data_IF_445943385816
#
_entry.id   IF_445943385816
#
_cell.length_a   1.000
_cell.length_b   1.000
_cell.length_c   1.000
_cell.angle_alpha   90.00
_cell.angle_beta   90.00
_cell.angle_gamma   90.00
#
_symmetry.space_group_name_H-M   'P 1'
#
loop_
_entity.id
_entity.type
_entity.pdbx_description
1 polymer ?
#
# COMPACT_ATOMS: atom_id res chain seq x y z
N UNK A 1 36.14 -65.28 1.83
CA UNK A 1 35.37 -63.62 1.98
C UNK A 1 35.94 -62.57 1.82
N UNK A 2 35.67 -61.94 0.93
CA UNK A 2 36.72 -60.76 0.21
C UNK A 2 35.94 -59.03 0.28
N UNK A 3 36.60 -58.61 1.09
CA UNK A 3 35.95 -57.07 1.09
C UNK A 3 35.88 -56.33 0.59
N UNK A 4 35.54 -55.79 -0.47
CA UNK A 4 35.70 -55.15 -1.62
C UNK A 4 35.67 -53.55 -1.29
N UNK A 5 36.68 -52.29 -0.74
CA UNK A 5 37.44 -51.05 -0.45
C UNK A 5 36.66 -50.35 -1.56
N UNK A 6 35.35 -49.51 -0.97
CA UNK A 6 34.91 -48.57 -1.88
C UNK A 6 36.06 -47.14 -1.73
N UNK A 7 36.69 -47.14 -2.92
CA UNK A 7 37.45 -45.57 -3.25
C UNK A 7 36.12 -44.72 -3.25
N UNK A 8 36.04 -44.00 -2.19
CA UNK A 8 35.84 -42.53 -2.68
C UNK A 8 36.65 -41.41 -2.82
N UNK A 9 36.27 -41.52 -4.25
CA UNK A 9 37.09 -40.41 -5.09
C UNK A 9 36.69 -38.59 -4.59
N UNK A 10 37.84 -38.04 -3.84
CA UNK A 10 37.37 -36.74 -3.67
C UNK A 10 37.98 -36.15 -4.63
N UNK A 11 36.97 -35.05 -5.28
CA UNK A 11 37.24 -34.90 -6.31
C UNK A 11 37.89 -33.09 -5.92
N UNK A 12 38.90 -32.90 -5.74
CA UNK A 12 40.05 -32.60 -5.73
C UNK A 12 39.90 -30.76 -6.43
N UNK A 13 38.93 -30.01 -5.97
CA UNK A 13 38.33 -28.32 -6.54
C UNK A 13 39.99 -27.47 -6.82
N UNK A 14 40.34 -27.26 -7.55
CA UNK A 14 41.80 -26.40 -7.86
C UNK A 14 41.47 -25.66 -7.47
N UNK A 15 42.46 -24.52 -7.31
CA UNK A 15 42.19 -22.91 -6.71
C UNK A 15 41.54 -22.55 -7.71
N UNK A 16 41.59 -22.85 -9.63
CA UNK A 16 40.49 -22.20 -10.08
C UNK A 16 38.64 -22.07 -9.96
N UNK A 17 38.61 -23.25 -9.16
CA UNK A 17 37.24 -23.31 -9.22
C UNK A 17 36.36 -22.50 -7.54
N UNK A 18 37.49 -22.72 -6.84
CA UNK A 18 37.17 -20.84 -5.61
C UNK A 18 36.84 -20.29 -6.04
N UNK A 19 37.80 -19.86 -7.34
CA UNK A 19 37.47 -18.27 -7.72
C UNK A 19 36.32 -17.92 -8.13
N UNK A 20 36.33 -19.29 -9.60
CA UNK A 20 34.98 -18.94 -10.65
C UNK A 20 33.69 -19.23 -9.48
N UNK A 21 33.42 -19.98 -8.82
CA UNK A 21 32.09 -20.26 -7.72
C UNK A 21 32.39 -18.59 -7.07
N UNK A 22 33.37 -17.83 -5.92
CA UNK A 22 32.97 -16.39 -5.52
C UNK A 22 32.44 -15.16 -6.67
N UNK A 23 33.46 -15.56 -8.28
CA UNK A 23 32.31 -14.57 -9.33
C UNK A 23 31.08 -14.81 -9.09
N UNK A 24 30.57 -16.45 -9.66
CA UNK A 24 29.36 -16.13 -9.88
C UNK A 24 28.85 -16.12 -8.72
N UNK A 25 29.19 -16.32 -7.18
CA UNK A 25 28.28 -15.88 -6.27
C UNK A 25 28.17 -14.34 -5.85
N UNK A 26 29.55 -13.96 -6.27
CA UNK A 26 28.96 -12.06 -5.96
C UNK A 26 28.28 -12.00 -7.42
N UNK A 27 27.66 -12.44 -8.44
CA UNK A 27 26.84 -12.16 -9.59
C UNK A 27 25.18 -12.32 -9.19
N UNK A 28 25.33 -13.60 -8.14
CA UNK A 28 23.93 -13.55 -8.06
C UNK A 28 23.46 -12.08 -6.97
N UNK A 29 23.66 -11.52 -6.26
CA UNK A 29 24.02 -10.75 -5.14
C UNK A 29 23.47 -9.20 -5.51
N UNK A 30 23.39 -8.89 -6.92
CA UNK A 30 22.71 -7.99 -7.51
C UNK A 30 21.11 -8.31 -7.40
N UNK A 31 20.39 -7.57 -5.97
CA UNK A 31 19.32 -7.56 -5.77
C UNK A 31 19.02 -6.59 -6.41
N UNK A 32 18.50 -6.16 -7.58
CA UNK A 32 17.82 -4.78 -8.21
C UNK A 32 16.68 -4.91 -7.50
N UNK A 33 17.55 -3.52 -6.45
CA UNK A 33 16.10 -2.77 -5.96
C UNK A 33 15.41 -2.25 -6.91
N UNK A 34 14.39 -2.23 -7.72
CA UNK A 34 13.71 -1.39 -8.26
C UNK A 34 12.94 -0.41 -7.37
N UNK A 35 14.06 0.45 -7.93
CA UNK A 35 13.07 1.74 -7.62
C UNK A 35 12.07 2.15 -8.08
N UNK A 36 11.18 2.33 -7.98
CA UNK A 36 9.32 2.72 -8.60
C UNK A 36 10.03 4.11 -8.54
N UNK A 37 10.38 4.97 -9.97
CA UNK A 37 9.81 6.03 -9.95
C UNK A 37 8.75 6.49 -10.47
N UNK A 38 7.87 7.97 -10.24
CA UNK A 38 7.26 8.65 -10.94
C UNK A 38 7.73 9.61 -12.12
N UNK A 39 6.55 9.77 -12.76
CA UNK A 39 7.17 10.56 -13.93
C UNK A 39 5.94 11.46 -14.54
N UNK A 40 5.80 13.02 -14.03
CA UNK A 40 5.12 13.86 -14.21
C UNK A 40 5.52 14.77 -14.83
N UNK A 41 5.02 15.36 -16.09
CA UNK A 41 5.37 16.39 -17.09
C UNK A 41 6.99 16.80 -17.66
N UNK A 42 7.37 15.21 -17.38
CA UNK A 42 8.86 15.12 -17.77
C UNK A 42 9.85 15.13 -16.87
N UNK A 43 9.70 15.60 -15.36
CA UNK A 43 10.47 15.49 -14.30
C UNK A 43 9.96 13.71 -13.68
N UNK A 44 11.49 13.27 -13.39
CA UNK A 44 11.11 11.87 -12.38
C UNK A 44 11.54 12.55 -11.08
N UNK A 45 10.41 12.00 -10.36
CA UNK A 45 10.07 11.85 -8.67
C UNK A 45 10.55 9.81 -8.30
N UNK A 46 11.39 10.56 -7.40
CA UNK A 46 12.17 9.04 -7.13
C UNK A 46 11.99 9.25 -5.28
N UNK A 47 12.75 8.06 -4.71
CA UNK A 47 12.39 7.86 -3.07
C UNK A 47 13.57 8.94 -2.85
N UNK A 48 13.48 9.12 -1.46
CA UNK A 48 14.03 10.68 -0.95
C UNK A 48 13.60 11.58 -1.00
N UNK A 49 13.20 12.26 -2.51
CA UNK A 49 12.41 13.67 -2.96
C UNK A 49 11.64 13.98 -1.60
N UNK A 50 11.48 15.42 -1.80
CA UNK A 50 11.02 16.21 -1.26
C UNK A 50 9.47 15.94 -1.46
N UNK A 51 8.71 16.50 -0.44
CA UNK A 51 7.16 16.92 -0.98
C UNK A 51 7.19 18.01 -1.77
N UNK A 52 7.57 18.87 -1.32
CA UNK A 52 7.49 19.93 -2.35
C UNK A 52 7.77 19.58 -3.95
N UNK A 53 9.34 18.93 -4.24
CA UNK A 53 9.22 18.69 -5.36
C UNK A 53 8.43 17.69 -6.07
N UNK A 54 7.57 17.06 -5.36
CA UNK A 54 6.43 15.83 -5.91
C UNK A 54 5.43 16.49 -6.27
N UNK A 55 4.94 17.94 -5.03
CA UNK A 55 4.31 18.61 -5.29
C UNK A 55 4.21 19.47 -7.24
N UNK A 56 5.58 19.99 -6.83
CA UNK A 56 5.65 21.20 -8.07
C UNK A 56 6.04 20.34 -9.73
N UNK A 57 6.56 18.87 -9.34
CA UNK A 57 6.71 18.41 -10.61
C UNK A 57 4.86 17.76 -10.97
N UNK A 58 4.22 17.00 -10.45
CA UNK A 58 2.88 16.23 -9.94
C UNK A 58 1.70 17.08 -9.81
N UNK A 59 1.69 18.03 -9.62
CA UNK A 59 0.55 18.71 -8.69
C UNK A 59 0.27 18.20 -7.56
N UNK A 60 -1.27 18.84 -7.09
CA UNK A 60 -2.05 18.29 -5.88
C UNK A 60 -1.90 17.14 -6.26
N UNK A 61 -2.24 16.18 -5.13
CA UNK A 61 -2.79 14.64 -5.60
C UNK A 61 -4.32 14.25 -5.28
N UNK A 62 -4.88 13.72 -5.91
CA UNK A 62 -6.10 13.43 -6.12
C UNK A 62 -6.99 13.15 -4.52
N UNK A 63 -6.01 12.31 -4.23
CA UNK A 63 -6.34 12.21 -2.42
C UNK A 63 -5.11 12.00 -1.53
N UNK A 64 -4.98 12.72 -0.23
CA UNK A 64 -4.39 11.97 0.54
C UNK A 64 -5.09 11.47 1.74
N UNK A 65 -4.49 10.34 2.14
CA UNK A 65 -4.51 9.74 3.34
C UNK A 65 -3.23 9.77 4.54
N UNK A 66 -3.81 9.83 5.57
CA UNK A 66 -3.03 10.33 7.09
C UNK A 66 -2.86 8.64 7.21
N UNK A 67 -1.36 7.92 7.47
CA UNK A 67 -1.32 6.89 7.92
C UNK A 67 -0.14 6.86 9.37
N UNK A 68 -0.36 5.91 9.88
CA UNK A 68 0.35 5.99 11.07
C UNK A 68 0.62 7.04 11.95
N UNK A 69 0.24 6.63 13.15
CA UNK A 69 -0.02 7.84 13.92
C UNK A 69 0.51 7.79 15.28
N UNK A 70 1.54 8.23 15.71
CA UNK A 70 2.04 8.18 17.11
C UNK A 70 1.41 9.33 17.86
N UNK A 71 1.45 8.93 19.30
CA UNK A 71 0.36 9.88 20.19
C UNK A 71 2.15 10.98 20.82
N UNK A 72 1.66 11.75 20.95
CA UNK A 72 2.79 13.13 21.48
C UNK A 72 2.58 13.66 22.74
N UNK A 73 2.81 13.83 23.75
CA UNK A 73 2.46 14.20 24.97
C UNK A 73 2.16 15.76 24.08
N UNK A 74 0.89 16.40 24.86
CA UNK A 74 0.50 17.85 24.45
C UNK A 74 -0.04 18.15 22.95
N UNK A 75 0.07 17.02 22.17
CA UNK A 75 -0.57 17.51 20.78
C UNK A 75 -1.74 16.64 20.36
N UNK A 76 -1.59 15.24 21.19
CA UNK A 76 -2.31 14.36 20.99
C UNK A 76 -1.70 13.02 19.54
N UNK A 77 -2.81 12.66 18.88
CA UNK A 77 -2.48 11.99 17.57
C UNK A 77 -2.10 12.54 16.72
N UNK A 78 -0.36 12.21 16.57
CA UNK A 78 0.04 13.09 14.52
C UNK A 78 0.32 11.75 14.21
N UNK A 79 -0.22 12.04 12.18
CA UNK A 79 0.11 11.34 11.99
C UNK A 79 1.93 11.26 10.97
N UNK A 80 2.47 10.29 10.67
CA UNK A 80 3.90 10.15 11.24
C UNK A 80 4.17 10.00 9.35
N UNK A 81 3.16 9.79 8.48
CA UNK A 81 3.13 8.99 7.20
C UNK A 81 1.92 9.61 6.72
N UNK A 82 2.37 9.81 5.21
CA UNK A 82 0.80 9.91 4.52
C UNK A 82 1.04 9.45 2.92
N UNK A 83 -0.27 9.05 2.29
CA UNK A 83 -0.04 8.44 1.06
C UNK A 83 -1.05 9.51 0.39
N UNK A 84 -0.41 9.73 -0.90
CA UNK A 84 -0.71 10.55 -1.86
C UNK A 84 -1.21 9.56 -2.94
N UNK A 85 -2.31 9.97 -3.28
CA UNK A 85 -3.30 9.20 -4.91
C UNK A 85 -3.19 10.16 -5.79
N UNK A 86 -2.02 9.61 -6.85
CA UNK A 86 -2.50 10.31 -8.35
C UNK A 86 -3.52 9.64 -9.28
N UNK A 87 -4.64 10.02 -9.86
CA UNK A 87 -5.41 9.73 -11.02
C UNK A 87 -5.24 10.15 -12.23
N UNK A 88 -4.48 9.26 -12.76
CA UNK A 88 -4.38 9.89 -14.30
C UNK A 88 -4.92 9.59 -15.43
N UNK A 89 -6.30 9.06 -15.13
CA UNK A 89 -7.13 8.67 -16.05
C UNK A 89 -7.32 6.94 -15.92
N UNK A 90 -8.90 6.50 -17.28
CA UNK A 90 -9.01 5.14 -16.83
C UNK A 90 -7.82 4.48 -17.67
N UNK A 91 -7.57 4.86 -18.50
CA UNK A 91 -5.91 4.27 -19.14
C UNK A 91 -4.57 4.22 -18.47
N UNK A 92 -4.41 5.24 -17.23
CA UNK A 92 -3.21 4.80 -16.51
C UNK A 92 -3.70 4.09 -15.02
N UNK A 93 -2.44 3.88 -14.53
CA UNK A 93 -2.42 3.13 -13.20
C UNK A 93 -2.35 4.30 -11.93
N UNK A 94 -3.15 3.93 -11.37
CA UNK A 94 -3.43 5.14 -9.82
C UNK A 94 -1.79 4.58 -9.24
N UNK A 95 -1.21 5.95 -9.09
CA UNK A 95 0.02 6.09 -8.37
C UNK A 95 -0.02 6.45 -6.86
N UNK A 96 0.20 5.63 -6.00
CA UNK A 96 0.02 6.14 -4.59
C UNK A 96 2.21 6.38 -4.46
N UNK A 97 1.73 7.53 -3.55
CA UNK A 97 3.20 7.21 -2.99
C UNK A 97 3.45 7.90 -1.85
N UNK A 98 4.26 6.84 -0.88
CA UNK A 98 3.87 7.30 0.58
C UNK A 98 5.60 8.67 0.77
N UNK A 99 4.74 9.21 1.66
CA UNK A 99 5.74 10.42 2.38
C UNK A 99 6.03 9.60 3.61
N UNK A 100 7.02 9.81 4.28
CA UNK A 100 7.50 10.03 5.56
C UNK A 100 8.35 10.96 5.60
N UNK A 101 8.15 11.88 6.86
CA UNK A 101 9.25 13.35 7.27
C UNK A 101 9.26 14.09 6.17
N UNK A 102 8.35 14.38 5.23
CA UNK A 102 8.32 15.20 3.90
C UNK A 102 8.91 14.66 3.13
N UNK A 103 9.53 13.34 2.74
CA UNK A 103 9.87 12.55 1.98
C UNK A 103 9.54 11.71 1.13
N UNK A 104 9.62 11.43 -0.31
CA UNK A 104 9.04 10.32 -0.83
C UNK A 104 9.62 8.85 -0.18
N UNK A 105 8.65 8.11 0.40
CA UNK A 105 9.53 6.89 1.14
C UNK A 105 9.01 5.71 0.29
N UNK A 106 8.33 5.86 -0.46
CA UNK A 106 7.96 4.81 -1.84
C UNK A 106 7.26 5.30 -2.70
N UNK A 107 7.18 4.39 -3.91
CA UNK A 107 6.06 4.60 -5.22
C UNK A 107 5.57 3.15 -5.43
N UNK A 108 4.08 2.99 -5.68
CA UNK A 108 3.81 1.79 -5.48
C UNK A 108 2.48 2.37 -7.25
N UNK A 109 2.15 1.93 -8.09
CA UNK A 109 1.01 1.22 -9.09
C UNK A 109 -0.20 0.48 -8.06
N UNK A 110 -0.92 0.86 -8.33
CA UNK A 110 -2.40 0.22 -7.94
C UNK A 110 -3.09 0.01 -9.13
N UNK A 111 -4.64 -0.71 -9.49
CA UNK A 111 -5.65 -0.61 -10.11
C UNK A 111 -5.22 0.48 -11.59
N UNK A 112 -6.02 0.01 -12.10
CA UNK A 112 -6.68 1.20 -13.14
C UNK A 112 -7.51 2.58 -12.02
N UNK A 113 -6.15 3.49 -12.81
CA UNK A 113 -7.31 4.52 -12.48
C UNK A 113 -8.95 5.49 -13.26
N UNK A 114 -9.57 6.19 -13.27
CA UNK A 114 -10.98 6.05 -13.88
C UNK A 114 -10.95 7.76 -13.96
N UNK A 115 -12.21 7.66 -14.61
CA UNK A 115 -12.37 9.13 -15.26
C UNK A 115 -13.33 10.21 -14.27
N UNK A 116 -12.61 10.89 -13.79
CA UNK A 116 -13.32 11.79 -12.37
C UNK A 116 -14.83 11.91 -12.61
N UNK A 117 -14.84 12.49 -14.04
CA UNK A 117 -16.16 13.48 -14.54
C UNK A 117 -17.37 12.39 -14.65
N UNK A 118 -17.08 11.00 -14.47
CA UNK A 118 -17.88 9.74 -14.99
C UNK A 118 -18.49 8.96 -13.66
N UNK A 119 -19.45 9.18 -12.77
CA UNK A 119 -19.77 8.27 -11.98
C UNK A 119 -19.58 6.94 -11.86
N UNK A 120 -19.19 6.73 -11.26
CA UNK A 120 -19.20 4.85 -10.87
C UNK A 120 -20.36 4.35 -10.90
N UNK A 121 -20.18 2.90 -11.47
CA UNK A 121 -21.19 2.07 -10.65
C UNK A 121 -20.61 1.48 -9.90
N UNK A 122 -21.50 1.13 -8.38
CA UNK A 122 -21.07 0.52 -7.41
C UNK A 122 -22.60 -0.44 -7.19
N UNK A 123 -21.97 -1.87 -7.28
CA UNK A 123 -23.39 -2.86 -6.47
C UNK A 123 -22.96 -3.03 -4.99
N UNK A 124 -23.62 -3.95 -4.49
CA UNK A 124 -23.12 -4.37 -3.08
C UNK A 124 -21.91 -5.68 -3.11
N UNK A 125 -21.83 -5.92 -4.46
CA UNK A 125 -20.68 -7.13 -4.50
C UNK A 125 -19.30 -6.42 -5.26
N UNK A 126 -19.37 -4.55 -4.93
CA UNK A 126 -18.02 -4.51 -5.83
C UNK A 126 -17.44 -4.17 -5.15
N UNK A 127 -17.39 -4.84 -3.53
CA UNK A 127 -16.21 -4.67 -2.68
C UNK A 127 -15.00 -5.38 -2.27
N UNK A 128 -13.89 -5.89 -2.20
CA UNK A 128 -13.09 -6.36 -2.42
C UNK A 128 -11.95 -5.80 -0.91
N UNK A 129 -10.93 -6.40 -0.50
CA UNK A 129 -10.31 -6.34 0.32
C UNK A 129 -8.97 -5.77 0.04
N UNK A 130 -8.51 -4.41 -0.12
CA UNK A 130 -7.17 -3.91 -0.92
C UNK A 130 -7.64 -2.62 -1.45
N UNK A 131 -8.99 -2.31 -1.86
CA UNK A 131 -9.75 -1.46 -2.10
C UNK A 131 -8.70 0.21 -1.75
N UNK A 132 -8.92 1.12 -1.76
CA UNK A 132 -8.34 2.47 -1.38
C UNK A 132 -9.82 3.15 -1.68
N UNK A 133 -9.42 4.01 -0.18
CA UNK A 133 -10.28 4.99 0.01
C UNK A 133 -11.00 5.65 -1.48
N UNK A 134 -9.86 6.29 -2.02
CA UNK A 134 -10.04 6.72 -3.50
C UNK A 134 -10.85 6.07 -4.38
N UNK A 135 -10.31 4.60 -4.65
CA UNK A 135 -11.46 3.95 -5.39
C UNK A 135 -12.48 3.70 -4.82
N UNK A 136 -13.05 3.37 -3.48
CA UNK A 136 -14.49 3.61 -3.11
C UNK A 136 -15.01 4.71 -3.40
N UNK A 137 -14.42 5.72 -3.06
CA UNK A 137 -14.96 7.33 -3.66
C UNK A 137 -15.56 7.34 -4.81
N UNK A 138 -14.96 6.65 -5.64
CA UNK A 138 -14.90 7.07 -7.15
C UNK A 138 -15.91 6.06 -7.90
N UNK A 139 -16.21 5.15 -7.58
CA UNK A 139 -16.44 4.11 -7.52
C UNK A 139 -18.53 4.01 -6.64
N UNK A 140 -18.32 4.27 -6.08
CA UNK A 140 -19.20 4.31 -5.01
C UNK A 140 -19.79 5.44 -4.14
N UNK A 141 -19.23 6.46 -4.58
CA UNK A 141 -19.31 7.78 -3.21
C UNK A 141 -19.26 7.51 -2.28
N UNK A 142 -19.88 8.60 -1.30
CA UNK A 142 -19.66 9.17 -0.29
C UNK A 142 -20.50 7.46 0.60
N UNK A 143 -19.93 7.43 1.67
CA UNK A 143 -21.21 6.30 2.20
C UNK A 143 -21.86 6.49 3.08
N UNK A 144 -23.37 6.19 3.57
CA UNK A 144 -24.36 6.26 4.29
C UNK A 144 -23.76 6.91 5.61
N UNK A 145 -22.95 5.97 5.96
CA UNK A 145 -22.68 6.17 7.40
C UNK A 145 -21.17 6.35 7.55
N UNK A 146 -19.87 6.96 8.61
CA UNK A 146 -18.67 6.43 8.44
C UNK A 146 -18.42 7.26 10.01
N UNK A 147 -17.38 5.97 10.83
CA UNK A 147 -17.21 5.96 11.73
C UNK A 147 -15.80 6.08 11.90
N UNK A 148 -15.33 6.59 13.14
CA UNK A 148 -13.40 6.36 12.55
C UNK A 148 -13.28 6.44 14.42
N UNK A 149 -12.70 5.19 14.76
CA UNK A 149 -12.00 4.63 15.83
C UNK A 149 -10.43 4.56 15.90
N UNK A 150 -9.56 4.94 17.11
CA UNK A 150 -8.72 4.63 16.79
C UNK A 150 -8.31 3.37 17.87
N UNK A 151 -7.44 2.58 17.01
CA UNK A 151 -6.39 1.46 17.62
C UNK A 151 -5.24 1.71 18.11
N UNK A 152 -5.13 1.63 19.51
CA UNK A 152 -4.19 1.80 20.14
C UNK A 152 -3.25 0.22 20.55
N UNK A 153 -2.28 0.13 20.08
CA UNK A 153 -1.00 -0.55 20.49
C UNK A 153 -1.10 -1.79 19.29
N UNK A 154 -1.54 -1.30 18.05
CA UNK A 154 -0.75 -1.43 16.71
C UNK A 154 0.79 -1.69 16.44
N UNK A 155 1.06 -3.00 16.59
CA UNK A 155 2.77 -2.93 16.36
C UNK A 155 2.81 -2.94 14.58
N UNK A 156 3.62 -1.76 14.29
CA UNK A 156 3.60 -1.78 12.75
C UNK A 156 4.92 -3.13 12.05
N UNK A 157 4.38 -4.03 11.59
CA UNK A 157 5.26 -4.79 11.16
C UNK A 157 6.83 -4.53 10.33
N UNK A 158 6.33 -3.54 9.92
CA UNK A 158 7.94 -2.53 9.03
C UNK A 158 8.17 -1.89 9.48
N UNK A 159 7.75 -1.66 10.93
CA UNK A 159 8.99 -0.76 12.11
C UNK A 159 8.40 -1.27 13.75
N UNK A 160 8.79 -2.46 13.82
CA UNK A 160 9.07 -2.89 14.81
C UNK A 160 9.56 -1.45 15.99
N UNK A 161 10.63 -0.83 15.45
CA UNK A 161 11.60 -0.26 16.75
C UNK A 161 10.72 0.99 16.94
N UNK A 162 9.42 1.63 16.60
CA UNK A 162 8.78 2.69 16.85
C UNK A 162 7.67 2.16 18.08
N UNK A 163 7.89 0.67 18.68
CA UNK A 163 6.85 0.56 19.79
C UNK A 163 5.38 0.71 19.33
N UNK A 164 4.69 0.92 20.30
CA UNK A 164 3.17 0.36 19.97
C UNK A 164 2.81 2.34 19.02
N UNK A 165 2.17 1.79 17.84
CA UNK A 165 1.64 3.33 16.93
C UNK A 165 0.20 2.57 16.73
N UNK A 166 -0.43 4.24 17.06
CA UNK A 166 -2.29 4.32 16.77
C UNK A 166 -2.35 3.98 15.56
N UNK A 167 -3.54 3.45 14.84
CA UNK A 167 -4.02 3.03 13.76
C UNK A 167 -5.06 4.12 13.76
N UNK A 168 -5.89 4.37 12.60
CA UNK A 168 -7.25 4.92 12.49
C UNK A 168 -7.37 3.58 11.43
N UNK A 169 -8.58 3.16 12.27
CA UNK A 169 -9.36 2.31 11.53
C UNK A 169 -10.81 3.18 11.10
N UNK A 170 -11.32 2.84 10.00
CA UNK A 170 -12.94 3.36 9.56
C UNK A 170 -13.77 2.55 9.39
N UNK A 171 -14.79 2.74 10.12
CA UNK A 171 -15.88 1.95 9.41
C UNK A 171 -17.02 2.98 8.69
N UNK A 172 -17.27 2.30 7.15
CA UNK A 172 -18.15 2.90 5.79
C UNK A 172 -19.04 2.08 6.33
N UNK A 173 -20.18 2.60 5.69
CA UNK A 173 -21.29 1.74 5.76
C UNK A 173 -22.33 2.21 4.40
N UNK A 174 -22.22 1.19 3.52
CA UNK A 174 -22.99 1.69 2.32
C UNK A 174 -24.55 0.89 2.35
N UNK A 175 -25.53 1.67 2.15
CA UNK A 175 -26.91 1.38 2.25
C UNK A 175 -26.97 1.14 0.65
N UNK A 176 -27.49 0.18 -0.09
CA UNK A 176 -28.72 -0.15 -1.71
C UNK A 176 -29.45 -0.73 -1.09
N UNK A 177 -30.50 0.13 -0.39
CA UNK A 177 -32.17 -0.17 -0.64
C UNK A 177 -32.22 -1.41 0.20
N UNK A 178 -33.54 -1.22 0.52
CA UNK A 178 -34.55 -2.42 1.16
C UNK A 178 -34.60 -4.20 0.52
N UNK A 179 -34.21 -3.97 -0.43
CA UNK A 179 -34.32 -5.33 -0.96
C UNK A 179 -32.52 -5.51 -1.04
N UNK A 180 -32.01 -4.94 -0.47
CA UNK A 180 -30.21 -5.29 -0.38
C UNK A 180 -29.78 -5.42 0.94
N UNK A 181 -28.64 -6.08 1.64
CA UNK A 181 -28.14 -6.14 2.16
C UNK A 181 -27.14 -4.62 2.47
N UNK A 182 -27.31 -4.45 3.56
CA UNK A 182 -25.95 -3.43 3.96
C UNK A 182 -24.68 -4.08 3.76
N UNK A 183 -23.37 -2.90 3.36
CA UNK A 183 -22.02 -3.51 3.19
C UNK A 183 -21.51 -2.72 4.35
N UNK A 184 -20.79 -3.04 5.30
CA UNK A 184 -19.84 -2.62 6.52
C UNK A 184 -18.69 -2.41 6.12
N UNK A 185 -17.71 -1.54 5.70
CA UNK A 185 -16.40 -2.13 5.24
C UNK A 185 -15.46 -1.51 6.43
N UNK A 186 -14.58 -2.43 7.45
CA UNK A 186 -13.92 -1.98 8.02
C UNK A 186 -12.14 -1.75 7.13
N UNK A 187 -12.02 0.12 7.15
CA UNK A 187 -10.48 0.16 6.44
C UNK A 187 -9.67 1.00 7.46
N UNK A 188 -8.22 0.08 7.22
CA UNK A 188 -7.26 0.45 8.14
C UNK A 188 -5.97 1.17 6.91
N UNK A 189 -5.75 2.21 7.62
CA UNK A 189 -4.74 3.06 6.56
C UNK A 189 -5.77 3.33 5.21
N UNK A 190 -6.37 3.82 4.97
CA UNK A 190 -7.63 4.20 4.09
C UNK A 190 -7.80 2.82 3.18
N UNK A 191 -7.28 1.65 3.51
CA UNK A 191 -7.68 0.29 2.78
C UNK A 191 -8.60 -0.14 3.00
N UNK A 192 -9.69 -0.98 2.48
CA UNK A 192 -10.53 -2.31 3.09
C UNK A 192 -9.85 -3.59 3.30
N UNK A 193 -9.81 -3.13 4.55
CA UNK A 193 -9.50 -4.56 5.11
C UNK A 193 -10.47 -6.14 5.35
N UNK A 194 -11.78 -5.55 5.32
CA UNK A 194 -12.72 -6.37 5.91
C UNK A 194 -14.17 -6.08 5.34
N UNK A 195 -14.90 -6.87 4.60
CA UNK A 195 -16.36 -6.37 3.86
C UNK A 195 -17.46 -7.20 4.95
N UNK A 196 -18.06 -6.85 5.14
CA UNK A 196 -19.34 -7.51 6.12
C UNK A 196 -20.84 -7.07 5.64
N UNK A 197 -21.72 -7.87 5.65
CA UNK A 197 -22.98 -7.58 5.90
C UNK A 197 -23.44 -7.77 7.11
N UNK A 198 -24.17 -6.65 7.15
CA UNK A 198 -25.48 -6.00 8.30
C UNK A 198 -26.77 -6.84 7.25
N UNK A 199 -27.56 -6.11 8.32
CA UNK A 199 -28.95 -6.65 8.15
C UNK A 199 -29.62 -5.55 6.86
N UNK A 200 -30.56 -5.81 6.31
CA UNK A 200 -31.33 -5.07 5.14
C UNK A 200 -31.24 -3.59 5.11
N UNK A 201 -31.26 -3.24 3.88
CA UNK A 201 -31.02 -1.35 4.02
C UNK A 201 -32.22 -1.18 3.97
N UNK A 202 -32.53 -0.08 4.04
CA UNK A 202 -33.30 1.17 4.50
C UNK A 202 -33.84 2.37 2.96
N UNK A 203 -34.70 2.95 3.68
CA UNK A 203 -35.12 3.64 2.38
C UNK A 203 -34.29 5.07 3.01
N UNK A 204 -33.85 6.06 2.36
CA UNK A 204 -33.06 7.42 2.32
C UNK A 204 -34.85 7.90 2.07
#
# INVERSE_FOLDING_TARGET
MTQAGRHRRLLAVGPYGLVVGLLLFALVLTAQAHASSLRCDGELISRGDLRAQLRAACGEPDMTVPVGHMQVTGAGLLPYEELWYYNEGARNFIREVRLSDGRVAGIASRGYGFNPDTPGSCGHRDFSPGMTRLELLARCGEPADRHVRIMSDYLDPRRPQLGSTAVLEEQWVYNFGPHRFIRVLTLVDGRVREVDSAGRGYRE
#
